data_IF_483246452751
#
_entry.id   IF_483246452751
#
_cell.length_a   1.000
_cell.length_b   1.000
_cell.length_c   1.000
_cell.angle_alpha   90.00
_cell.angle_beta   90.00
_cell.angle_gamma   90.00
#
_symmetry.space_group_name_H-M   'P 1'
#
loop_
_entity.id
_entity.type
_entity.pdbx_description
1 polymer ?
#
# COMPACT_ATOMS: atom_id res chain seq x y z
N UNK A 1 8.14 -36.85 54.54
CA UNK A 1 7.00 -35.54 54.36
C UNK A 1 7.66 -34.12 54.57
N UNK A 2 6.86 -33.12 53.86
CA UNK A 2 6.36 -33.18 52.56
C UNK A 2 6.84 -32.26 51.50
N UNK A 3 6.41 -32.72 50.21
CA UNK A 3 6.37 -31.82 49.26
C UNK A 3 4.89 -31.64 48.94
N UNK A 4 4.63 -30.36 48.04
CA UNK A 4 5.14 -29.47 47.24
C UNK A 4 4.15 -28.10 47.33
N UNK A 5 4.59 -27.04 46.68
CA UNK A 5 3.25 -26.50 45.23
C UNK A 5 4.48 -25.34 44.90
N UNK A 6 4.77 -25.39 43.38
CA UNK A 6 5.39 -24.31 42.72
C UNK A 6 4.05 -24.03 41.85
N UNK A 7 3.42 -23.09 41.63
CA UNK A 7 2.44 -22.37 41.09
C UNK A 7 3.31 -21.90 39.72
N UNK A 8 2.87 -22.63 38.34
CA UNK A 8 3.34 -22.47 37.47
C UNK A 8 1.89 -21.53 36.72
N UNK A 9 2.62 -20.17 35.85
CA UNK A 9 1.40 -19.68 35.06
C UNK A 9 2.24 -19.90 33.83
N UNK A 10 1.35 -20.47 33.20
CA UNK A 10 1.45 -20.58 31.90
C UNK A 10 0.66 -19.19 30.83
N UNK A 11 1.57 -18.81 30.10
CA UNK A 11 1.43 -17.83 29.68
C UNK A 11 0.59 -18.18 27.88
N UNK A 12 -0.74 -18.37 27.93
CA UNK A 12 -1.11 -19.01 26.29
C UNK A 12 -0.83 -17.92 25.70
N UNK A 13 -0.08 -16.94 24.99
CA UNK A 13 0.05 -16.25 23.89
C UNK A 13 -1.09 -17.00 22.98
N UNK A 14 -1.85 -16.49 22.53
CA UNK A 14 -2.85 -16.57 21.56
C UNK A 14 -2.89 -15.91 19.95
N UNK A 15 -2.04 -16.84 19.67
CA UNK A 15 -1.06 -16.06 18.05
C UNK A 15 -2.42 -16.22 17.40
N UNK A 16 -3.25 -15.24 16.75
CA UNK A 16 -4.32 -15.09 16.48
C UNK A 16 -3.52 -15.30 14.69
N UNK A 17 -4.60 -16.24 14.40
CA UNK A 17 -4.35 -16.12 12.72
C UNK A 17 -4.18 -14.51 11.94
N UNK A 18 -3.21 -14.00 11.58
CA UNK A 18 -2.68 -12.88 10.81
C UNK A 18 -3.37 -13.14 9.41
N UNK A 19 -4.88 -12.36 9.13
CA UNK A 19 -4.86 -12.57 8.00
C UNK A 19 -4.27 -12.06 7.09
N UNK A 20 -3.55 -13.22 5.95
CA UNK A 20 -2.74 -12.47 4.79
C UNK A 20 -2.80 -11.98 4.17
N UNK A 21 -2.41 -10.90 3.74
CA UNK A 21 -2.36 -9.69 3.15
C UNK A 21 -2.62 -10.41 1.45
N UNK A 22 -3.94 -9.89 1.33
CA UNK A 22 -4.06 -10.62 -0.23
C UNK A 22 -3.77 -9.72 -1.55
N UNK A 23 -3.21 -10.51 -2.45
CA UNK A 23 -2.80 -9.44 -3.59
C UNK A 23 -4.57 -9.01 -4.24
N UNK A 24 -4.68 -7.85 -4.58
CA UNK A 24 -5.57 -7.72 -5.35
C UNK A 24 -5.15 -8.80 -6.87
N UNK A 25 -6.35 -9.22 -7.38
CA UNK A 25 -6.29 -9.83 -8.71
C UNK A 25 -6.24 -8.68 -9.94
N UNK A 26 -6.08 -8.95 -11.31
CA UNK A 26 -6.48 -7.87 -11.65
C UNK A 26 -7.89 -7.24 -12.59
N UNK A 27 -8.56 -8.04 -12.45
CA UNK A 27 -10.11 -8.14 -12.43
C UNK A 27 -10.23 -6.89 -11.26
N UNK A 28 -10.02 -7.15 -10.07
CA UNK A 28 -10.16 -6.00 -8.92
C UNK A 28 -9.89 -4.66 -8.95
N UNK A 29 -8.45 -4.60 -9.79
CA UNK A 29 -7.91 -3.74 -9.79
C UNK A 29 -8.49 -2.44 -10.92
N UNK A 30 -8.63 -3.30 -12.25
CA UNK A 30 -9.35 -2.64 -13.22
C UNK A 30 -10.85 -2.01 -13.22
N UNK A 31 -11.78 -2.83 -12.44
CA UNK A 31 -12.79 -2.31 -11.71
C UNK A 31 -12.90 -1.29 -11.01
N UNK A 32 -11.33 -0.97 -9.66
CA UNK A 32 -11.14 -0.26 -9.40
C UNK A 32 -11.16 0.88 -9.58
N UNK A 33 -10.02 0.95 -10.74
CA UNK A 33 -9.68 2.23 -11.35
C UNK A 33 -10.21 2.20 -12.43
N UNK A 34 -11.81 1.72 -12.94
CA UNK A 34 -12.07 2.17 -14.45
C UNK A 34 -12.47 3.38 -14.42
N UNK A 35 -12.91 4.12 -13.62
CA UNK A 35 -13.51 5.75 -13.72
C UNK A 35 -12.76 6.49 -13.04
N UNK A 36 -11.55 5.69 -12.71
CA UNK A 36 -11.16 6.84 -11.98
C UNK A 36 -10.86 6.78 -10.61
N UNK A 37 -9.71 7.13 -9.71
CA UNK A 37 -9.95 6.81 -8.40
C UNK A 37 -9.09 7.94 -7.70
N UNK A 38 -9.31 8.67 -6.54
CA UNK A 38 -8.75 9.50 -5.95
C UNK A 38 -8.30 8.65 -4.46
N UNK A 39 -6.85 8.42 -4.52
CA UNK A 39 -5.90 7.53 -3.01
C UNK A 39 -5.64 8.53 -2.35
N UNK A 40 -5.82 8.17 -1.28
CA UNK A 40 -5.00 8.77 0.31
C UNK A 40 -3.64 7.67 -0.09
N UNK A 41 -2.61 8.78 0.12
CA UNK A 41 -0.94 8.03 0.16
C UNK A 41 -0.68 7.94 1.66
N UNK A 42 0.21 6.97 2.01
CA UNK A 42 0.74 6.58 3.47
C UNK A 42 -0.78 6.57 4.85
N UNK A 43 -0.58 6.49 5.70
CA UNK A 43 -1.08 6.66 6.84
C UNK A 43 -0.21 6.96 8.01
N UNK A 44 -1.41 6.97 9.47
CA UNK A 44 -0.32 7.09 10.28
C UNK A 44 1.08 6.48 10.68
N UNK A 45 1.93 7.46 10.70
CA UNK A 45 3.21 6.18 11.18
C UNK A 45 4.36 5.65 9.80
N UNK A 46 3.52 6.46 8.46
CA UNK A 46 4.53 5.93 7.19
C UNK A 46 5.34 6.83 7.42
N UNK A 47 6.12 7.79 7.76
CA UNK A 47 6.50 9.21 7.53
C UNK A 47 5.98 10.23 6.15
N UNK A 48 4.89 9.97 6.01
CA UNK A 48 4.33 11.24 5.18
C UNK A 48 3.16 10.82 5.17
N UNK A 49 2.41 11.82 4.01
CA UNK A 49 1.05 11.84 3.95
C UNK A 49 0.85 12.60 2.55
N UNK A 50 0.10 11.89 1.80
CA UNK A 50 -0.14 12.46 0.33
C UNK A 50 -1.77 12.46 -0.29
N UNK A 51 -1.65 12.52 -1.77
CA UNK A 51 -3.20 12.45 -2.50
C UNK A 51 -2.32 12.11 -3.98
N UNK A 52 -3.74 10.92 -4.67
CA UNK A 52 -2.76 10.68 -6.21
C UNK A 52 -4.30 10.20 -6.94
N UNK A 53 -4.42 11.59 -7.43
CA UNK A 53 -5.87 10.78 -8.85
C UNK A 53 -4.99 10.26 -9.64
N UNK A 54 -5.86 9.27 -10.10
CA UNK A 54 -5.46 8.18 -10.65
C UNK A 54 -6.50 8.51 -11.90
N UNK A 55 -6.89 8.61 -12.99
CA UNK A 55 -7.40 9.26 -13.99
C UNK A 55 -7.68 7.83 -14.83
N UNK A 56 -8.84 8.02 -15.79
CA UNK A 56 -9.03 6.56 -16.60
C UNK A 56 -8.89 6.68 -17.78
N UNK A 57 -8.19 7.89 -18.08
CA UNK A 57 -7.38 8.06 -19.51
C UNK A 57 -6.33 7.41 -18.89
N UNK A 58 -5.26 6.97 -18.26
CA UNK A 58 -4.40 6.51 -17.77
C UNK A 58 -3.12 7.48 -17.51
N UNK A 59 -3.72 8.62 -17.07
CA UNK A 59 -2.68 9.47 -16.53
C UNK A 59 -2.82 9.67 -14.97
N UNK A 60 -1.94 10.31 -14.17
CA UNK A 60 -2.33 10.51 -12.82
C UNK A 60 -1.08 11.27 -12.27
N UNK A 61 -1.98 11.93 -11.71
CA UNK A 61 -1.30 14.04 -10.79
C UNK A 61 -1.86 13.42 -9.23
N UNK A 62 -1.10 14.30 -8.13
CA UNK A 62 -0.84 14.44 -7.09
C UNK A 62 -0.06 14.95 -6.60
N UNK A 63 0.58 14.72 -5.09
CA UNK A 63 1.59 15.05 -4.35
C UNK A 63 1.80 14.33 -3.41
N UNK A 64 2.63 14.17 -2.62
CA UNK A 64 3.63 13.59 -1.34
C UNK A 64 3.73 14.64 0.00
N UNK A 65 3.55 14.58 1.01
CA UNK A 65 4.30 15.71 2.18
C UNK A 65 4.85 14.71 2.98
N UNK A 66 6.51 15.28 2.99
CA UNK A 66 7.05 14.58 4.41
C UNK A 66 7.07 14.97 5.41
N UNK A 67 7.27 14.60 6.13
CA UNK A 67 7.37 15.29 7.98
C UNK A 67 8.55 16.35 7.91
N UNK A 68 9.13 16.82 6.70
CA UNK A 68 10.15 17.76 6.89
C UNK A 68 9.29 18.67 6.75
N UNK A 69 8.29 18.78 5.95
CA UNK A 69 7.12 19.95 5.25
C UNK A 69 7.25 19.87 3.95
N UNK A 70 8.32 19.16 2.84
CA UNK A 70 8.50 19.14 1.81
C UNK A 70 7.03 18.39 1.01
N UNK A 71 6.91 19.25 -0.34
CA UNK A 71 5.85 18.85 -1.05
C UNK A 71 6.47 18.45 -2.33
N UNK A 72 6.62 16.79 -2.49
CA UNK A 72 7.13 16.03 -3.85
C UNK A 72 5.63 16.22 -4.95
N UNK A 73 5.10 16.95 -5.81
CA UNK A 73 4.39 16.48 -6.86
C UNK A 73 4.74 15.49 -7.47
N UNK A 74 3.58 14.68 -7.79
CA UNK A 74 3.59 13.13 -8.63
C UNK A 74 2.34 13.49 -9.63
N UNK A 75 3.14 13.03 -11.10
CA UNK A 75 2.65 13.15 -12.04
C UNK A 75 3.17 12.47 -12.80
N UNK A 76 2.25 11.39 -13.92
CA UNK A 76 2.76 10.46 -14.83
C UNK A 76 1.79 9.90 -15.43
N UNK A 77 2.45 8.47 -15.98
CA UNK A 77 0.81 7.42 -16.95
C UNK A 77 1.24 6.18 -15.62
N UNK A 78 -0.13 5.38 -15.93
CA UNK A 78 -0.16 4.15 -15.87
C UNK A 78 -1.09 3.11 -16.44
N UNK A 79 -0.93 1.86 -16.37
CA UNK A 79 -1.99 1.01 -16.74
C UNK A 79 -1.95 -0.16 -15.74
N UNK A 80 -2.55 -1.12 -16.42
CA UNK A 80 -2.89 -2.43 -15.39
C UNK A 80 -1.96 -3.61 -16.09
N UNK A 81 -1.08 -4.10 -15.95
CA UNK A 81 -0.45 -5.70 -16.42
C UNK A 81 -0.38 -6.55 -15.78
N UNK A 82 -1.70 -7.89 -15.91
CA UNK A 82 -1.49 -8.87 -15.22
C UNK A 82 -2.75 -8.33 -13.69
N UNK A 83 -1.91 -8.60 -12.78
CA UNK A 83 -2.77 -8.15 -11.53
C UNK A 83 -1.63 -7.25 -10.60
N UNK A 84 -0.78 -6.33 -11.79
CA UNK A 84 -0.29 -5.23 -11.15
C UNK A 84 -0.49 -3.59 -11.63
N UNK A 85 -0.16 -2.80 -10.58
CA UNK A 85 -0.22 -1.36 -11.15
C UNK A 85 0.69 -0.97 -11.68
N UNK A 86 1.20 -0.48 -12.66
CA UNK A 86 2.51 -0.53 -12.98
C UNK A 86 2.22 1.38 -13.65
N UNK A 87 3.10 1.58 -13.40
CA UNK A 87 2.96 3.27 -13.48
C UNK A 87 5.04 3.78 -14.27
N UNK A 88 4.73 5.29 -14.38
CA UNK A 88 5.60 5.65 -15.11
C UNK A 88 5.59 7.13 -14.58
N UNK A 89 6.69 7.41 -13.41
CA UNK A 89 6.09 9.40 -12.79
C UNK A 89 7.63 9.91 -13.44
N UNK A 90 7.09 11.16 -13.62
CA UNK A 90 8.24 12.27 -13.90
C UNK A 90 9.09 12.78 -13.41
N UNK A 91 8.67 12.30 -12.08
CA UNK A 91 9.62 13.12 -11.27
C UNK A 91 9.87 11.84 -9.95
N UNK A 92 10.53 12.24 -8.71
CA UNK A 92 10.60 11.81 -7.33
C UNK A 92 11.55 10.59 -7.91
N UNK A 93 12.25 9.33 -6.95
CA UNK A 93 13.26 8.70 -6.80
C UNK A 93 13.52 7.93 -8.14
N UNK A 94 12.22 7.33 -8.61
CA UNK A 94 11.72 6.34 -9.51
C UNK A 94 11.53 7.00 -10.91
N UNK A 95 11.84 8.01 -11.06
CA UNK A 95 11.65 8.87 -12.37
C UNK A 95 11.79 8.47 -13.66
N UNK A 96 11.05 8.36 -14.28
CA UNK A 96 10.99 7.87 -16.22
C UNK A 96 10.92 6.21 -16.07
N UNK A 97 11.28 5.46 -14.94
CA UNK A 97 10.82 3.91 -14.69
C UNK A 97 9.75 3.73 -14.54
N UNK A 98 9.16 2.73 -15.47
CA UNK A 98 8.35 2.04 -15.15
C UNK A 98 8.49 1.23 -13.80
N UNK A 99 7.15 1.17 -12.79
CA UNK A 99 6.97 0.57 -11.65
C UNK A 99 6.07 -0.08 -11.63
N UNK A 100 6.01 -1.68 -11.60
CA UNK A 100 4.75 -2.43 -11.46
C UNK A 100 4.63 -3.16 -9.83
N UNK A 101 3.67 -2.50 -9.21
CA UNK A 101 3.08 -2.52 -8.23
C UNK A 101 1.77 -3.94 -8.19
N UNK A 102 2.17 -4.58 -6.75
CA UNK A 102 1.48 -5.62 -6.05
C UNK A 102 0.93 -4.84 -5.27
N UNK A 103 -0.82 -4.96 -5.33
CA UNK A 103 -1.57 -3.72 -4.24
C UNK A 103 -2.14 -5.00 -3.37
N UNK A 104 -1.78 -5.17 -2.38
CA UNK A 104 -2.26 -5.98 -0.82
C UNK A 104 -3.27 -5.53 -0.22
N UNK A 105 -4.20 -6.12 0.36
CA UNK A 105 -5.65 -5.61 0.94
C UNK A 105 -4.98 -5.82 2.14
N UNK A 106 -4.94 -5.06 2.47
CA UNK A 106 -5.02 -4.72 4.26
C UNK A 106 -6.79 -4.30 4.89
N UNK A 107 -7.79 -3.84 4.14
CA UNK A 107 -9.23 -3.70 4.18
C UNK A 107 -10.13 -3.09 3.12
N UNK A 108 -11.49 -3.02 3.46
CA UNK A 108 -12.10 -3.22 2.24
C UNK A 108 -12.08 -1.75 1.00
N UNK A 109 -11.20 -1.02 1.79
CA UNK A 109 -10.64 0.44 1.23
C UNK A 109 -8.93 0.72 0.97
N UNK A 110 -8.45 -0.11 1.49
CA UNK A 110 -6.96 -0.13 1.59
C UNK A 110 -6.38 -1.26 1.54
N UNK A 111 -4.95 -0.63 1.21
CA UNK A 111 -3.78 -1.51 0.53
C UNK A 111 -2.47 -1.26 1.14
N UNK A 112 -1.73 -2.17 0.86
CA UNK A 112 -0.05 -2.18 0.98
C UNK A 112 0.74 -2.38 -0.19
N UNK A 113 1.16 -1.80 -0.69
CA UNK A 113 1.85 -1.54 -1.74
C UNK A 113 3.00 -1.91 -2.39
N UNK A 114 3.55 -3.13 -2.77
CA UNK A 114 4.84 -3.49 -2.86
C UNK A 114 5.37 -3.40 -4.51
N UNK A 115 6.89 -3.66 -5.17
CA UNK A 115 7.26 -3.69 -5.63
C UNK A 115 8.37 -4.53 -5.58
N UNK A 116 7.74 -5.64 -5.77
CA UNK A 116 9.09 -6.99 -5.51
C UNK A 116 9.11 -7.19 -4.05
N UNK A 117 10.22 -6.67 -3.55
CA UNK A 117 10.48 -7.12 -2.39
C UNK A 117 10.74 -5.37 -1.86
N UNK A 118 10.53 -4.54 -2.35
CA UNK A 118 10.28 -3.26 -1.71
C UNK A 118 8.79 -2.64 -1.23
N UNK A 119 8.73 -2.01 -0.29
CA UNK A 119 7.91 -1.46 0.19
C UNK A 119 8.34 -0.32 -0.35
N UNK A 120 6.31 0.25 -0.51
CA UNK A 120 6.35 1.46 -1.29
C UNK A 120 5.34 2.49 -0.37
N UNK A 121 4.80 1.37 0.83
CA UNK A 121 3.73 2.06 1.43
C UNK A 121 2.24 1.67 1.29
N UNK A 122 1.43 2.86 2.35
CA UNK A 122 -0.16 2.30 2.65
C UNK A 122 -0.94 3.24 1.28
N UNK A 123 -2.29 2.62 0.43
CA UNK A 123 -3.08 3.25 0.15
C UNK A 123 -4.27 3.33 0.62
N UNK A 124 -5.47 3.97 0.63
CA UNK A 124 -6.93 3.81 0.85
C UNK A 124 -7.18 4.86 0.09
N UNK A 125 -8.98 5.01 0.39
CA UNK A 125 -9.84 5.46 -0.36
C UNK A 125 -11.70 5.08 -0.52
#
# INVERSE_FOLDING_TARGET
MNRPLALSFALVVIAGPGLAATAMTGKELTELLADGKELTLGGPKDGYSGHLSVMKDGTADGSIKLESGDVIPIQGVWHINGNKFCRTWKGGRDAGKEVCETWNKTGPTSVHVTSGKRDLGNNAW
#
